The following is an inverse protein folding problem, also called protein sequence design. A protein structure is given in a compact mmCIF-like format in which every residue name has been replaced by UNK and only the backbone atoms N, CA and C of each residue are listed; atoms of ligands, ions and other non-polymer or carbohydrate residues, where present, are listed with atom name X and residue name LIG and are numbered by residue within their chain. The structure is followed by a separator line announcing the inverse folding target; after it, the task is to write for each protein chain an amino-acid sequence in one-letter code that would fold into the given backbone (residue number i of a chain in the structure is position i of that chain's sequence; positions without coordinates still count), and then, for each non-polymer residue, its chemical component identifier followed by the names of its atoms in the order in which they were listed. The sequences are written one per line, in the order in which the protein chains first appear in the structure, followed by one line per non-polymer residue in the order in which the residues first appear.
data_IF_516048738124
#
_entry.id   IF_516048738124
#
_cell.length_a   1.000
_cell.length_b   1.000
_cell.length_c   1.000
_cell.angle_alpha   90.00
_cell.angle_beta   90.00
_cell.angle_gamma   90.00
#
_symmetry.space_group_name_H-M   'P 1'
#
loop_
_entity.id
_entity.type
_entity.pdbx_description
1 polymer ?
#
# COMPACT_ATOMS: atom_id res chain seq x y z
N UNK A 1 20.14 14.85 23.02
CA UNK A 1 18.94 13.88 22.01
C UNK A 1 17.70 14.68 21.90
N UNK A 2 17.31 15.27 20.56
CA UNK A 2 15.72 15.79 20.58
C UNK A 2 15.03 14.74 20.61
N UNK A 3 14.02 14.59 21.42
CA UNK A 3 13.29 13.66 21.62
C UNK A 3 12.08 13.86 20.20
N UNK A 4 12.34 13.12 19.59
CA UNK A 4 11.03 12.89 18.47
C UNK A 4 10.26 12.32 18.28
N UNK A 5 8.93 13.10 18.45
CA UNK A 5 7.52 12.40 17.90
C UNK A 5 7.26 11.86 16.58
N UNK A 6 6.47 10.89 16.65
CA UNK A 6 5.87 9.99 15.29
C UNK A 6 4.36 10.32 15.67
N UNK A 7 4.05 10.89 14.37
CA UNK A 7 2.11 11.01 14.27
C UNK A 7 2.03 10.89 12.60
N UNK A 8 0.86 9.66 12.71
CA UNK A 8 0.35 9.75 11.67
C UNK A 8 -1.38 10.04 11.43
N UNK A 9 -2.13 10.83 11.11
CA UNK A 9 -2.96 11.06 10.17
C UNK A 9 -3.80 10.42 9.07
N UNK A 10 -4.87 10.19 9.18
CA UNK A 10 -5.58 9.09 8.28
C UNK A 10 -7.30 8.99 8.16
N UNK A 11 -7.60 8.22 7.18
CA UNK A 11 -8.82 8.16 7.03
C UNK A 11 -9.63 7.53 7.81
N UNK A 12 -11.03 7.20 7.25
CA UNK A 12 -12.03 6.23 8.08
C UNK A 12 -11.74 5.05 8.21
N UNK A 13 -11.25 4.50 6.78
CA UNK A 13 -10.13 3.15 6.25
C UNK A 13 -9.13 2.58 7.18
N UNK A 14 -8.81 3.43 7.75
CA UNK A 14 -7.42 3.80 8.65
C UNK A 14 -6.09 4.41 7.34
N UNK A 15 -6.24 4.22 5.78
CA UNK A 15 -5.46 4.60 5.34
C UNK A 15 -4.46 5.99 5.97
N UNK A 16 -3.63 6.11 5.82
CA UNK A 16 -2.33 7.52 6.14
C UNK A 16 -1.96 8.00 5.05
N UNK A 17 -2.42 9.29 5.38
CA UNK A 17 -2.98 10.39 4.06
C UNK A 17 -1.58 11.05 5.06
N UNK A 18 -1.16 11.60 6.02
CA UNK A 18 0.04 11.83 6.22
C UNK A 18 1.07 11.88 7.49
N UNK A 19 1.85 11.36 7.50
CA UNK A 19 2.88 11.32 8.41
C UNK A 19 4.47 12.37 8.76
N UNK A 20 4.30 12.49 9.80
CA UNK A 20 5.46 13.35 10.44
C UNK A 20 6.31 12.75 11.70
N UNK A 21 7.75 13.06 11.44
CA UNK A 21 8.59 12.95 12.58
C UNK A 21 8.85 13.94 13.38
N UNK A 22 8.94 14.54 14.18
CA UNK A 22 9.40 16.11 14.20
C UNK A 22 9.13 16.28 16.27
N UNK A 23 10.01 16.80 16.82
CA UNK A 23 9.84 17.13 17.99
C UNK A 23 8.36 17.71 18.75
N UNK A 24 7.87 16.09 19.78
CA UNK A 24 6.58 16.51 19.67
C UNK A 24 5.59 17.54 20.07
N UNK A 25 6.17 18.56 20.70
CA UNK A 25 5.63 20.07 20.66
C UNK A 25 4.85 20.48 19.24
N UNK A 26 5.72 20.25 18.06
CA UNK A 26 5.01 21.11 17.03
C UNK A 26 3.84 19.77 16.28
N UNK A 27 3.98 18.95 16.48
CA UNK A 27 3.52 17.43 15.92
C UNK A 27 1.84 17.74 15.49
N UNK A 28 0.96 18.28 16.58
CA UNK A 28 -0.45 18.79 16.28
C UNK A 28 -0.22 20.34 14.86
N UNK A 29 0.57 20.95 15.11
CA UNK A 29 0.37 21.99 13.89
C UNK A 29 0.69 21.68 12.93
N UNK A 30 1.59 21.08 12.69
CA UNK A 30 2.28 20.19 11.59
C UNK A 30 0.95 19.44 11.13
N UNK A 31 0.70 18.35 11.67
CA UNK A 31 -0.64 17.99 11.20
C UNK A 31 -1.62 19.01 10.83
N UNK A 32 -1.75 20.02 11.76
CA UNK A 32 -2.90 20.53 11.35
C UNK A 32 -3.07 21.67 9.96
N UNK A 33 -1.89 21.88 9.76
CA UNK A 33 -1.24 22.78 8.41
C UNK A 33 -1.62 21.77 7.15
N UNK A 34 -1.49 20.39 7.29
CA UNK A 34 -1.82 19.19 6.12
C UNK A 34 -3.60 19.35 6.02
N UNK A 35 -3.85 18.86 7.72
CA UNK A 35 -5.26 17.93 7.43
C UNK A 35 -5.32 18.29 8.83
N UNK A 36 -6.91 18.20 8.53
CA UNK A 36 -8.10 17.92 9.70
C UNK A 36 -9.00 16.85 9.70
N UNK A 37 -7.74 15.49 9.15
CA UNK A 37 -8.11 14.32 9.97
C UNK A 37 -7.43 13.90 10.98
N UNK A 38 -8.29 12.87 11.77
CA UNK A 38 -7.84 12.01 12.64
C UNK A 38 -6.84 11.97 12.80
N UNK A 39 -5.58 11.99 13.99
CA UNK A 39 -3.96 11.76 13.71
C UNK A 39 -4.11 10.96 15.32
N UNK A 40 -3.13 10.14 15.24
CA UNK A 40 -2.56 9.56 16.32
C UNK A 40 -0.55 9.53 16.20
N UNK A 41 -0.34 9.78 17.67
CA UNK A 41 0.72 9.84 17.76
C UNK A 41 1.66 8.08 18.21
N UNK A 42 2.16 7.83 17.25
CA UNK A 42 3.13 5.98 17.10
C UNK A 42 4.58 6.57 17.59
N UNK A 43 4.61 4.95 18.08
CA UNK A 43 6.15 4.90 18.94
C UNK A 43 7.38 4.73 17.38
N UNK A 44 7.37 4.65 16.64
CA UNK A 44 7.52 4.48 14.94
C UNK A 44 7.48 5.27 14.16
N UNK A 45 8.31 5.95 13.15
CA UNK A 45 7.74 6.46 11.69
C UNK A 45 6.76 5.40 10.89
N UNK A 46 5.65 6.16 10.74
CA UNK A 46 4.53 5.93 9.97
C UNK A 46 4.93 5.82 8.38
N UNK A 47 4.93 4.69 7.92
CA UNK A 47 5.04 4.72 6.26
C UNK A 47 4.08 4.20 5.42
N UNK A 48 2.56 5.00 5.11
CA UNK A 48 1.81 4.56 4.49
C UNK A 48 1.46 3.71 2.91
N UNK A 49 2.92 3.09 2.72
CA UNK A 49 3.03 1.66 2.03
C UNK A 49 3.18 0.48 2.72
N UNK A 50 3.70 0.76 3.85
CA UNK A 50 4.17 -0.63 4.72
C UNK A 50 2.77 -0.45 5.99
N UNK A 51 1.78 0.37 6.57
CA UNK A 51 1.50 0.67 7.80
C UNK A 51 -0.12 1.55 7.11
N UNK A 52 -1.32 0.95 8.24
CA UNK A 52 -2.48 1.68 8.32
C UNK A 52 -2.70 1.96 9.66
N UNK A 53 -3.79 2.49 9.86
CA UNK A 53 -4.38 2.67 11.13
C UNK A 53 -5.86 2.16 11.93
N UNK A 54 -5.39 1.33 12.96
CA UNK A 54 -6.87 0.32 13.34
C UNK A 54 -6.78 0.72 14.95
N UNK A 55 -7.98 1.35 15.45
CA UNK A 55 -8.10 1.30 17.01
C UNK A 55 -7.34 2.00 17.59
N UNK A 56 -7.11 3.35 16.68
CA UNK A 56 -6.12 4.46 17.32
C UNK A 56 -4.82 3.16 17.69
N UNK A 57 -4.11 2.83 16.83
CA UNK A 57 -2.63 1.61 16.88
C UNK A 57 -2.40 1.78 15.37
N UNK A 58 -1.24 2.15 15.06
CA UNK A 58 -0.25 1.75 14.24
C UNK A 58 -0.22 0.22 13.87
N UNK A 59 -0.28 0.07 12.65
CA UNK A 59 -0.55 -1.61 12.50
C UNK A 59 -0.08 -2.03 10.74
N UNK A 60 0.69 -3.44 11.04
CA UNK A 60 1.26 -3.35 9.42
C UNK A 60 0.74 -3.84 8.71
N UNK A 61 0.69 -3.63 7.18
CA UNK A 61 -0.66 -4.04 6.21
C UNK A 61 0.02 -4.93 5.95
N UNK A 62 -1.24 -6.14 5.51
CA UNK A 62 -1.04 -7.23 5.80
C UNK A 62 0.11 -7.77 4.20
N UNK A 63 0.22 -9.20 3.94
CA UNK A 63 0.94 -9.29 2.75
C UNK A 63 -0.32 -9.64 1.57
N UNK A 64 -0.16 -9.43 0.38
CA UNK A 64 -1.38 -9.76 -0.58
C UNK A 64 -1.56 -11.31 -0.78
N UNK A 65 -0.46 -11.73 -0.50
CA UNK A 65 -0.44 -13.59 -0.88
C UNK A 65 -0.49 -14.14 -2.26
N UNK A 66 -0.52 -12.72 -3.29
CA UNK A 66 -0.16 -13.55 -5.03
C UNK A 66 0.79 -14.00 -5.22
N UNK A 67 0.62 -15.08 -6.03
CA UNK A 67 1.73 -16.08 -6.13
C UNK A 67 2.15 -15.72 -8.11
N UNK A 68 3.17 -15.59 -8.26
CA UNK A 68 3.14 -15.67 -10.32
C UNK A 68 3.80 -17.14 -9.97
N UNK A 69 3.33 -17.86 -11.09
CA UNK A 69 3.41 -19.36 -11.77
C UNK A 69 3.50 -19.00 -13.20
N UNK A 70 4.46 -18.89 -13.91
CA UNK A 70 4.95 -18.44 -15.10
C UNK A 70 4.23 -17.32 -16.10
N UNK A 71 3.15 -17.57 -16.13
CA UNK A 71 2.20 -16.23 -17.02
C UNK A 71 0.72 -16.06 -15.78
N UNK A 72 0.76 -17.12 -14.90
CA UNK A 72 -0.11 -16.87 -14.23
C UNK A 72 -0.07 -16.80 -12.89
N UNK A 73 -0.99 -15.59 -12.56
CA UNK A 73 -0.96 -15.01 -11.35
C UNK A 73 -2.46 -15.54 -10.70
N UNK A 74 -1.99 -16.27 -9.35
CA UNK A 74 -3.06 -16.75 -8.79
C UNK A 74 -2.76 -16.48 -7.16
N UNK A 75 -4.58 -16.81 -6.16
CA UNK A 75 -4.19 -15.84 -5.32
C UNK A 75 -4.71 -14.55 -4.86
N UNK A 76 -5.08 -14.50 -6.32
CA UNK A 76 -5.38 -12.46 -6.45
C UNK A 76 -6.86 -12.19 -5.53
N UNK A 77 -7.57 -11.68 -4.59
CA UNK A 77 -8.37 -11.36 -4.35
C UNK A 77 -9.26 -10.94 -4.97
N UNK A 78 -10.76 -11.15 -5.08
CA UNK A 78 -11.74 -10.34 -6.01
C UNK A 78 -11.61 -9.01 -5.17
N UNK A 79 -11.86 -8.54 -6.44
CA UNK A 79 -12.04 -6.64 -6.42
C UNK A 79 -10.37 -6.18 -6.34
N UNK A 80 -9.33 -7.10 -6.38
CA UNK A 80 -7.81 -6.15 -6.72
C UNK A 80 -7.87 -6.06 -7.77
N UNK A 81 -6.83 -4.84 -7.65
CA UNK A 81 -6.48 -4.10 -8.90
C UNK A 81 -5.02 -4.54 -9.32
N UNK A 82 -5.19 -5.13 -10.73
CA UNK A 82 -3.88 -5.82 -11.27
C UNK A 82 -3.87 -4.51 -12.23
N UNK A 83 -2.63 -3.73 -11.86
CA UNK A 83 -2.20 -3.33 -12.95
C UNK A 83 -0.72 -3.61 -13.69
N UNK A 84 -1.03 -3.24 -15.00
CA UNK A 84 0.18 -3.89 -15.90
C UNK A 84 0.19 -2.54 -16.95
N UNK A 85 1.64 -2.27 -16.86
CA UNK A 85 1.53 -1.10 -17.20
C UNK A 85 1.14 0.28 -16.96
N UNK A 86 -0.19 0.58 -18.04
CA UNK A 86 -1.09 1.52 -18.21
C UNK A 86 -2.28 1.01 -17.93
N UNK A 87 -2.68 -0.22 -18.15
CA UNK A 87 -3.88 -0.69 -18.20
C UNK A 87 -4.26 -1.21 -16.31
N UNK A 88 -5.25 -1.13 -15.78
CA UNK A 88 -6.05 -1.78 -14.81
C UNK A 88 -7.06 -2.63 -15.01
N UNK A 89 -6.55 -3.83 -14.51
CA UNK A 89 -7.81 -5.08 -14.69
C UNK A 89 -7.96 -4.91 -12.87
N UNK A 90 -9.90 -5.47 -12.88
CA UNK A 90 -10.33 -6.07 -11.38
C UNK A 90 -10.20 -7.51 -11.44
N UNK A 91 -9.60 -7.97 -10.24
CA UNK A 91 -9.32 -9.31 -10.55
C UNK A 91 -10.79 -9.75 -10.33
N UNK A 92 -11.56 -10.83 -10.47
CA UNK A 92 -12.64 -11.67 -9.93
C UNK A 92 -12.38 -12.51 -8.91
N UNK A 93 -11.14 -12.71 -8.27
CA UNK A 93 -11.06 -14.10 -7.46
C UNK A 93 -10.58 -15.26 -7.83
N UNK A 94 -10.20 -15.29 -9.58
CA UNK A 94 -9.90 -16.33 -10.62
C UNK A 94 -8.19 -16.51 -10.47
N UNK A 95 -7.74 -17.50 -10.70
CA UNK A 95 -6.60 -17.27 -11.47
C UNK A 95 -6.59 -16.43 -12.97
N UNK A 96 -5.58 -15.47 -12.35
CA UNK A 96 -5.49 -14.87 -13.81
C UNK A 96 -4.02 -15.15 -14.69
N UNK A 97 -4.62 -15.62 -15.98
CA UNK A 97 -3.29 -15.37 -17.38
C UNK A 97 -3.59 -14.47 -17.81
N UNK A 98 -1.77 -13.97 -17.79
CA UNK A 98 -1.22 -12.48 -18.00
C UNK A 98 -1.21 -12.89 -19.63
N UNK A 99 -1.63 -12.24 -20.04
CA UNK A 99 -1.21 -11.92 -21.80
C UNK A 99 -0.79 -10.55 -22.23
N UNK A 100 0.96 -10.79 -22.92
CA UNK A 100 1.50 -9.68 -23.72
C UNK A 100 1.54 -9.66 -24.97
N UNK A 101 1.79 -8.32 -25.85
CA UNK A 101 1.39 -8.24 -27.00
C UNK A 101 2.66 -8.04 -27.67
N UNK A 102 3.67 -7.95 -27.04
CA UNK A 102 5.03 -7.81 -27.71
C UNK A 102 6.07 -8.45 -26.42
N UNK A 103 7.09 -8.97 -26.79
CA UNK A 103 8.82 -9.43 -26.09
C UNK A 103 9.04 -8.35 -25.10
N UNK A 104 9.15 -8.84 -24.17
CA UNK A 104 9.46 -7.51 -23.13
C UNK A 104 9.51 -7.88 -21.65
N UNK A 105 9.84 -7.19 -20.96
CA UNK A 105 10.10 -6.90 -19.42
C UNK A 105 8.63 -6.22 -18.77
N UNK A 106 7.88 -6.83 -17.91
CA UNK A 106 6.94 -6.14 -17.93
C UNK A 106 6.50 -5.97 -15.88
N UNK A 107 6.54 -5.24 -15.46
CA UNK A 107 6.27 -4.70 -14.20
C UNK A 107 4.32 -4.71 -14.21
N UNK A 108 4.15 -6.11 -13.31
CA UNK A 108 2.74 -6.40 -12.84
C UNK A 108 2.41 -5.62 -10.86
N UNK A 109 1.65 -5.20 -10.85
CA UNK A 109 1.11 -4.43 -9.47
C UNK A 109 0.02 -4.66 -9.30
N UNK A 110 -0.37 -5.84 -7.75
CA UNK A 110 -1.61 -6.43 -7.38
C UNK A 110 -1.69 -5.15 -6.66
N UNK A 111 -2.76 -4.37 -6.23
CA UNK A 111 -3.26 -3.35 -5.10
C UNK A 111 -4.36 -4.19 -4.86
N UNK A 112 -4.84 -4.12 -3.46
CA UNK A 112 -6.07 -3.92 -2.98
C UNK A 112 -5.91 -3.78 -0.88
N UNK A 113 -6.89 -2.61 -0.80
CA UNK A 113 -6.73 -2.25 0.40
C UNK A 113 -7.37 -3.41 1.53
N UNK A 114 -6.89 -3.92 2.56
CA UNK A 114 -5.61 -2.71 3.56
C UNK A 114 -4.05 -3.78 2.74
N UNK A 115 -4.38 -4.59 2.37
CA UNK A 115 -2.54 -5.60 1.81
C UNK A 115 -1.81 -4.86 1.31
N UNK A 116 -0.77 -4.67 1.54
CA UNK A 116 0.31 -3.98 0.89
C UNK A 116 0.35 -4.42 -0.61
N UNK A 117 0.97 -3.29 -1.52
CA UNK A 117 1.07 -3.35 -2.71
C UNK A 117 2.26 -4.31 -3.25
N UNK A 118 1.92 -5.81 -4.43
CA UNK A 118 2.37 -6.41 -4.31
C UNK A 118 3.45 -6.33 -5.90
N UNK A 119 3.94 -6.15 -6.26
CA UNK A 119 4.75 -6.08 -7.85
C UNK A 119 5.64 -7.57 -8.22
N UNK A 120 5.47 -7.83 -9.34
CA UNK A 120 6.00 -9.19 -10.42
C UNK A 120 6.12 -8.20 -11.28
N UNK A 121 7.52 -9.45 -11.73
CA UNK A 121 8.51 -8.70 -12.68
C UNK A 121 8.10 -10.28 -13.70
N UNK A 122 7.90 -9.50 -14.76
CA UNK A 122 7.19 -10.56 -15.87
C UNK A 122 8.16 -10.54 -16.72
N UNK A 123 9.07 -11.14 -17.84
CA UNK A 123 9.46 -11.51 -18.82
C UNK A 123 8.40 -12.38 -19.53
N UNK A 124 8.35 -11.42 -20.77
CA UNK A 124 7.69 -12.22 -21.74
C UNK A 124 8.70 -12.36 -23.42
N UNK A 125 8.79 -13.66 -23.40
CA UNK A 125 10.00 -14.23 -24.96
C UNK A 125 9.40 -14.15 -25.63
N UNK A 126 7.77 -14.47 -25.94
CA UNK A 126 7.34 -14.72 -27.18
C UNK A 126 7.03 -13.75 -28.64
#
# INVERSE_FOLDING_TARGET
MSNIGHFAAYETDGRIVFAVSCPPEYGKQIIRLNTDRPFIQVATPARPADHFVMGQMLKERPQMGAVLQGLWLKGVHEGAAVNIESETYTADGSDIELGFSAPGIYTVTVSLWPYRDQEFTVENSA
#
